data_IF_510478888887
#
_entry.id   IF_510478888887
#
_cell.length_a   1.000
_cell.length_b   1.000
_cell.length_c   1.000
_cell.angle_alpha   90.00
_cell.angle_beta   90.00
_cell.angle_gamma   90.00
#
_symmetry.space_group_name_H-M   'P 1'
#
loop_
_entity.id
_entity.type
_entity.pdbx_description
1 polymer ?
#
# COMPACT_ATOMS: atom_id res chain seq x y z
N UNK A 1 8.12 21.36 -10.89
CA UNK A 1 8.62 19.90 -11.31
C UNK A 1 7.33 19.05 -11.05
N UNK A 2 7.79 18.02 -11.49
CA UNK A 2 6.13 16.86 -11.23
C UNK A 2 6.38 15.66 -9.78
N UNK A 3 5.53 15.82 -8.99
CA UNK A 3 5.43 14.95 -7.87
C UNK A 3 5.52 13.44 -8.21
N UNK A 4 6.83 12.87 -7.47
CA UNK A 4 7.06 11.90 -7.57
C UNK A 4 6.40 10.86 -6.61
N UNK A 5 5.55 9.76 -6.98
CA UNK A 5 5.06 8.88 -6.30
C UNK A 5 5.77 7.35 -5.86
N UNK A 6 5.18 6.59 -4.90
CA UNK A 6 5.68 5.09 -4.75
C UNK A 6 4.02 4.81 -4.74
N UNK A 7 3.83 3.25 -5.75
CA UNK A 7 3.00 2.98 -5.81
C UNK A 7 3.35 1.50 -5.34
N UNK A 8 2.86 0.63 -3.88
CA UNK A 8 2.45 -0.31 -3.43
C UNK A 8 1.24 -0.87 -4.38
N UNK A 9 1.51 -2.64 -5.22
CA UNK A 9 0.06 -2.83 -5.18
C UNK A 9 -0.32 -3.88 -5.03
N UNK A 10 -1.42 -4.02 -4.61
CA UNK A 10 -1.72 -5.41 -4.21
C UNK A 10 -3.49 -5.91 -4.85
N UNK A 11 -3.17 -7.50 -4.42
CA UNK A 11 -4.53 -7.93 -5.00
C UNK A 11 -5.62 -8.37 -4.31
N UNK A 12 -5.31 -8.44 -3.20
CA UNK A 12 -6.31 -8.58 -2.13
C UNK A 12 -7.32 -9.88 -3.11
N UNK A 13 -6.78 -11.15 -3.06
CA UNK A 13 -7.56 -12.19 -3.47
C UNK A 13 -7.27 -13.35 -3.35
N UNK A 14 -7.05 -13.36 -1.51
CA UNK A 14 -6.64 -14.34 -0.89
C UNK A 14 -7.57 -14.97 -0.24
N UNK A 15 -7.53 -16.33 0.31
CA UNK A 15 -8.83 -16.91 1.07
C UNK A 15 -8.99 -16.39 2.61
N UNK A 16 -8.17 -14.98 2.70
CA UNK A 16 -8.45 -14.73 4.44
C UNK A 16 -7.87 -13.35 3.72
N UNK A 17 -8.72 -12.14 3.32
CA UNK A 17 -9.00 -10.63 3.35
C UNK A 17 -8.27 -10.41 4.95
N UNK A 18 -8.37 -10.57 5.78
CA UNK A 18 -7.81 -10.06 7.04
C UNK A 18 -6.20 -10.23 7.11
N UNK A 19 -5.93 -11.32 6.94
CA UNK A 19 -4.50 -11.51 7.02
C UNK A 19 -3.67 -11.41 5.77
N UNK A 20 -4.42 -10.66 4.82
CA UNK A 20 -3.69 -9.87 3.72
C UNK A 20 -3.65 -8.33 4.01
N UNK A 21 -4.52 -8.21 4.75
CA UNK A 21 -4.64 -6.64 5.34
C UNK A 21 -4.08 -6.49 6.79
N UNK A 22 -3.87 -7.63 7.36
CA UNK A 22 -2.28 -7.36 8.47
C UNK A 22 -1.19 -7.21 8.17
N UNK A 23 -0.80 -8.14 6.81
CA UNK A 23 0.44 -8.10 6.28
C UNK A 23 0.59 -6.99 5.37
N UNK A 24 -0.51 -6.53 5.15
CA UNK A 24 -0.23 -5.07 4.00
C UNK A 24 0.11 -3.81 4.96
N UNK A 25 -0.66 -3.93 5.91
CA UNK A 25 -0.22 -2.70 7.15
C UNK A 25 0.95 -2.93 7.31
N UNK A 26 1.91 -4.22 7.87
CA UNK A 26 3.02 -4.30 8.21
C UNK A 26 3.96 -3.75 6.79
N UNK A 27 3.90 -4.18 6.13
CA UNK A 27 4.71 -3.59 4.53
C UNK A 27 4.57 -2.04 4.32
N UNK A 28 3.14 -2.03 4.69
CA UNK A 28 3.11 -0.49 4.18
C UNK A 28 3.38 1.01 5.33
N UNK A 29 4.02 0.16 6.59
CA UNK A 29 4.55 0.81 7.41
C UNK A 29 5.95 0.89 7.44
N UNK A 30 6.35 -0.42 7.00
CA UNK A 30 8.15 -0.54 7.05
C UNK A 30 8.35 0.32 5.59
N UNK A 31 7.59 0.51 4.45
CA UNK A 31 8.08 1.08 3.47
C UNK A 31 7.93 3.07 3.95
N UNK A 32 6.67 3.39 4.36
CA UNK A 32 6.50 4.98 4.96
C UNK A 32 7.67 5.24 6.03
N UNK A 33 7.95 4.25 6.93
CA UNK A 33 9.39 4.72 7.75
C UNK A 33 10.81 4.90 7.04
N UNK A 34 11.10 4.01 6.15
CA UNK A 34 11.88 4.20 4.83
C UNK A 34 11.91 4.92 4.06
N UNK A 35 11.30 5.52 3.38
CA UNK A 35 10.87 6.58 2.51
C UNK A 35 10.95 7.84 3.11
N UNK A 36 10.41 8.00 4.51
CA UNK A 36 10.56 9.11 4.85
C UNK A 36 12.29 9.36 5.34
N UNK A 37 12.98 8.12 5.57
CA UNK A 37 14.13 9.02 5.82
C UNK A 37 15.09 9.22 4.51
N UNK A 38 14.88 8.09 3.67
CA UNK A 38 15.72 8.22 2.20
C UNK A 38 15.35 9.22 1.07
N UNK A 39 14.12 9.75 0.90
CA UNK A 39 13.25 10.37 -0.18
C UNK A 39 11.63 11.06 0.16
N UNK A 40 11.84 11.83 1.30
CA UNK A 40 10.76 11.68 2.25
C UNK A 40 9.85 13.22 1.46
N UNK A 41 10.56 14.16 0.39
CA UNK A 41 9.49 14.05 -0.86
C UNK A 41 8.63 13.01 -1.50
N UNK A 42 8.59 11.99 -1.79
CA UNK A 42 7.94 11.27 -2.68
C UNK A 42 7.15 10.38 -1.34
N UNK A 43 5.35 10.68 -2.01
CA UNK A 43 3.93 9.61 -1.26
C UNK A 43 3.72 8.40 -1.56
N UNK A 44 3.74 7.34 -0.75
CA UNK A 44 3.29 6.18 -0.79
C UNK A 44 1.92 6.13 -0.76
N UNK A 45 1.92 5.41 -1.83
CA UNK A 45 -0.21 4.92 -2.07
C UNK A 45 -0.07 3.23 -2.26
N UNK A 46 -1.15 3.14 -1.70
CA UNK A 46 -1.67 1.45 -2.17
C UNK A 46 -2.56 1.42 -3.41
N UNK A 47 -2.30 0.58 -4.08
CA UNK A 47 -3.24 0.30 -5.19
C UNK A 47 -3.36 -0.51 -5.05
N UNK A 48 -5.25 -0.98 -5.20
CA UNK A 48 -6.10 -2.38 -4.87
C UNK A 48 -6.99 -2.56 -5.98
N UNK A 49 -7.39 -3.46 -6.35
CA UNK A 49 -8.77 -3.63 -7.19
C UNK A 49 -9.71 -2.99 -6.71
N UNK A 50 -10.36 -2.43 -8.10
CA UNK A 50 -11.88 -1.64 -7.21
C UNK A 50 -12.91 -2.76 -6.72
N UNK A 51 -12.70 -4.04 -6.97
CA UNK A 51 -13.60 -4.64 -6.11
C UNK A 51 -13.59 -5.33 -5.12
N UNK A 52 -12.02 -5.37 -5.05
CA UNK A 52 -11.38 -5.10 -3.33
C UNK A 52 -11.85 -3.94 -2.33
N UNK A 53 -11.59 -3.05 -2.86
CA UNK A 53 -12.47 -1.33 -2.89
C UNK A 53 -13.80 -1.36 -2.30
N UNK A 54 -14.90 -2.21 -2.87
CA UNK A 54 -16.25 -2.28 -2.86
C UNK A 54 -16.54 -3.27 -1.55
N UNK A 55 -15.85 -4.52 -2.28
CA UNK A 55 -16.47 -5.51 -1.58
C UNK A 55 -15.79 -5.56 -0.04
N UNK A 56 -14.62 -5.25 0.99
CA UNK A 56 -13.41 -5.10 1.38
C UNK A 56 -13.68 -4.18 2.12
N UNK A 57 -13.40 -2.66 1.47
CA UNK A 57 -12.89 -1.86 2.31
C UNK A 57 -13.84 -0.77 2.42
#
# INVERSE_FOLDING_TARGET
MQPKIVIEIKVFNSPSLITELEKTLGQYNIYVSLIKRINPERKLYLAIPEAAYQDFF
#
